data_IF_369826625010
#
_entry.id   IF_369826625010
#
_cell.length_a   1.000
_cell.length_b   1.000
_cell.length_c   1.000
_cell.angle_alpha   90.00
_cell.angle_beta   90.00
_cell.angle_gamma   90.00
#
_symmetry.space_group_name_H-M   'P 1'
#
loop_
_entity.id
_entity.type
_entity.pdbx_description
1 polymer ?
#
# COMPACT_ATOMS: atom_id res chain seq x y z
N UNK A 1 -17.03 -5.72 4.96
CA UNK A 1 -15.88 -5.95 4.91
C UNK A 1 -15.64 -6.26 3.80
N UNK A 2 -14.68 -5.21 2.67
CA UNK A 2 -14.25 -5.25 1.64
C UNK A 2 -13.10 -5.72 1.05
N UNK A 3 -12.77 -6.60 0.29
CA UNK A 3 -11.78 -7.10 0.20
C UNK A 3 -11.31 -7.24 -1.70
N UNK A 4 -9.87 -6.88 -1.52
CA UNK A 4 -8.79 -7.21 -3.27
C UNK A 4 -9.95 -8.44 -3.93
N UNK A 5 -10.02 -7.92 -5.08
CA UNK A 5 -10.30 -8.99 -5.89
C UNK A 5 -8.84 -10.00 -6.38
N UNK A 6 -9.30 -11.30 -7.33
CA UNK A 6 -8.03 -11.86 -7.10
C UNK A 6 -6.96 -11.65 -8.50
N UNK A 7 -5.92 -12.03 -7.25
CA UNK A 7 -4.31 -11.24 -8.38
C UNK A 7 -4.02 -12.10 -9.37
N UNK A 8 -3.96 -11.91 -10.36
CA UNK A 8 -3.32 -10.18 -10.30
C UNK A 8 -4.22 -8.96 -11.23
N UNK A 9 -5.73 -9.28 -11.13
CA UNK A 9 -6.47 -8.17 -11.89
C UNK A 9 -6.94 -7.18 -10.92
N UNK A 10 -6.14 -6.24 -11.01
CA UNK A 10 -6.25 -4.72 -9.82
C UNK A 10 -7.70 -4.08 -10.52
N UNK A 11 -7.65 -4.20 -11.60
CA UNK A 11 -9.00 -3.63 -11.88
C UNK A 11 -10.40 -4.36 -11.61
N UNK A 12 -10.38 -5.56 -11.23
CA UNK A 12 -11.71 -6.07 -11.40
C UNK A 12 -12.79 -5.19 -9.81
N UNK A 13 -13.71 -5.22 -9.34
CA UNK A 13 -14.08 -4.91 -8.69
C UNK A 13 -14.16 -5.25 -7.30
N UNK A 14 -14.17 -4.72 -5.98
CA UNK A 14 -14.00 -4.88 -4.81
C UNK A 14 -15.10 -6.39 -4.57
N UNK A 15 -14.65 -7.22 -4.13
CA UNK A 15 -15.46 -7.97 -3.40
C UNK A 15 -15.82 -7.88 -1.55
N UNK A 16 -16.98 -8.01 -1.55
CA UNK A 16 -17.52 -7.46 -0.18
C UNK A 16 -18.43 -8.16 0.52
N UNK A 17 -18.38 -8.54 1.84
CA UNK A 17 -19.31 -9.38 2.22
C UNK A 17 -19.36 -8.94 3.72
N UNK A 18 -20.76 -9.47 4.41
CA UNK A 18 -21.11 -8.83 5.54
C UNK A 18 -20.51 -9.31 6.66
N UNK A 19 -20.24 -9.04 8.01
CA UNK A 19 -19.38 -9.17 9.12
C UNK A 19 -20.64 -9.96 10.36
N UNK A 20 -21.12 -8.25 10.01
CA UNK A 20 -22.31 -8.35 11.33
C UNK A 20 -23.25 -7.57 10.53
N UNK A 21 -24.41 -7.51 11.21
CA UNK A 21 -26.13 -6.54 11.22
C UNK A 21 -26.41 -6.50 12.48
N UNK A 22 -26.87 -5.64 12.62
CA UNK A 22 -27.61 -4.45 13.85
C UNK A 22 -29.07 -4.67 12.91
N UNK A 23 -30.45 -5.02 13.62
CA UNK A 23 -31.56 -5.23 12.42
C UNK A 23 -32.58 -4.68 13.97
N UNK A 24 -33.10 -3.69 13.79
CA UNK A 24 -34.45 -3.48 14.69
C UNK A 24 -35.90 -3.65 13.83
N UNK A 25 -36.53 -4.75 14.85
CA UNK A 25 -37.75 -5.29 14.67
C UNK A 25 -39.04 -3.97 15.44
N UNK A 26 -40.05 -4.18 15.19
CA UNK A 26 -41.36 -3.85 15.92
C UNK A 26 -41.34 -4.28 17.70
N UNK A 27 -41.70 -3.01 18.31
CA UNK A 27 -41.56 -3.28 20.15
C UNK A 27 -40.54 -4.38 20.28
N UNK A 28 -38.94 -4.58 19.67
CA UNK A 28 -37.69 -5.17 20.40
C UNK A 28 -36.59 -4.11 20.33
N UNK A 29 -35.98 -4.33 20.97
CA UNK A 29 -34.07 -3.89 21.09
C UNK A 29 -33.97 -4.32 19.62
N UNK A 30 -32.76 -3.81 19.29
CA UNK A 30 -32.04 -3.91 17.95
C UNK A 30 -31.28 -5.26 18.01
N UNK A 31 -31.41 -6.22 17.66
CA UNK A 31 -30.34 -7.59 17.76
C UNK A 31 -29.08 -7.18 17.07
N UNK A 32 -28.20 -7.94 17.35
CA UNK A 32 -27.03 -7.91 16.87
C UNK A 32 -26.54 -9.21 16.32
N UNK A 33 -26.34 -9.53 14.78
CA UNK A 33 -25.97 -10.71 14.45
C UNK A 33 -24.56 -11.04 13.56
N UNK A 34 -23.95 -11.94 14.21
CA UNK A 34 -22.97 -12.23 13.18
C UNK A 34 -23.13 -12.81 12.15
N UNK A 35 -22.87 -12.50 11.13
CA UNK A 35 -22.77 -13.00 9.49
C UNK A 35 -21.32 -13.68 8.62
N UNK A 36 -20.84 -14.07 9.86
CA UNK A 36 -19.70 -15.46 9.77
C UNK A 36 -19.55 -16.09 9.14
N UNK A 37 -19.18 -17.40 7.96
CA UNK A 37 -19.29 -18.79 8.17
C UNK A 37 -20.44 -18.66 6.79
N UNK A 38 -20.80 -20.12 6.97
CA UNK A 38 -21.89 -20.67 6.29
C UNK A 38 -22.62 -21.13 6.42
N UNK A 39 -23.63 -21.15 7.75
CA UNK A 39 -24.74 -20.93 8.42
C UNK A 39 -25.55 -20.55 8.65
N UNK A 40 -25.27 -19.51 8.11
CA UNK A 40 -26.61 -17.85 8.72
C UNK A 40 -26.41 -17.57 9.19
N UNK A 41 -27.04 -16.24 9.23
CA UNK A 41 -27.17 -15.02 10.97
C UNK A 41 -27.38 -16.09 11.89
N UNK A 42 -26.43 -15.75 13.01
CA UNK A 42 -26.32 -16.21 14.59
C UNK A 42 -26.05 -14.78 15.41
N UNK A 43 -25.67 -15.06 16.66
CA UNK A 43 -26.14 -14.49 17.60
C UNK A 43 -24.62 -13.67 18.14
N UNK A 44 -24.50 -12.17 17.73
CA UNK A 44 -23.38 -11.69 18.14
C UNK A 44 -23.47 -10.43 18.74
N UNK A 45 -22.18 -9.70 18.90
CA UNK A 45 -22.10 -8.77 19.96
C UNK A 45 -21.27 -7.23 19.71
N UNK A 46 -21.57 -6.70 19.98
CA UNK A 46 -20.71 -5.03 19.49
C UNK A 46 -20.19 -4.56 21.09
N UNK A 47 -19.16 -3.91 21.02
CA UNK A 47 -18.50 -3.42 22.16
C UNK A 47 -17.78 -1.64 21.94
N UNK A 48 -18.61 -1.00 22.17
CA UNK A 48 -17.93 0.34 21.66
C UNK A 48 -16.69 0.55 22.59
N UNK A 49 -15.99 0.33 22.20
CA UNK A 49 -14.05 0.69 23.18
C UNK A 49 -14.51 2.22 23.77
N UNK A 50 -14.41 3.57 22.57
CA UNK A 50 -14.08 4.76 22.39
C UNK A 50 -14.59 5.23 20.93
N UNK A 51 -14.60 6.71 20.84
CA UNK A 51 -15.46 7.56 19.63
C UNK A 51 -14.65 6.67 18.12
N UNK A 52 -13.40 6.26 18.32
CA UNK A 52 -12.64 5.93 17.02
C UNK A 52 -12.61 4.55 17.14
N UNK A 53 -13.13 3.03 18.22
CA UNK A 53 -13.10 1.95 18.21
C UNK A 53 -14.06 1.25 18.72
N UNK A 54 -14.44 -0.02 18.15
CA UNK A 54 -15.31 -0.78 18.43
C UNK A 54 -15.23 -2.21 18.11
N UNK A 55 -15.41 -2.99 19.03
CA UNK A 55 -15.23 -4.69 18.12
C UNK A 55 -15.80 -5.64 18.43
N UNK A 56 -15.69 -6.65 17.43
CA UNK A 56 -17.42 -7.53 17.19
C UNK A 56 -16.79 -8.55 18.31
N UNK A 57 -17.77 -9.43 18.54
CA UNK A 57 -17.67 -10.70 19.61
C UNK A 57 -18.40 -11.66 18.81
N UNK A 58 -18.10 -13.05 18.86
CA UNK A 58 -19.19 -14.43 18.36
C UNK A 58 -19.05 -15.28 19.40
N UNK A 59 -20.03 -15.68 20.33
CA UNK A 59 -19.96 -16.70 20.85
C UNK A 59 -20.33 -18.14 20.30
N UNK A 60 -20.83 -18.36 19.24
CA UNK A 60 -21.25 -19.70 18.77
C UNK A 60 -20.42 -19.62 17.26
N UNK A 61 -19.59 -19.95 17.53
CA UNK A 61 -18.23 -19.84 16.28
C UNK A 61 -18.39 -21.09 15.80
N UNK A 62 -19.38 -22.42 16.11
CA UNK A 62 -19.41 -23.78 15.46
C UNK A 62 -20.73 -23.29 14.10
N UNK A 63 -21.04 -22.26 14.49
CA UNK A 63 -21.75 -21.84 12.68
C UNK A 63 -20.53 -21.19 12.07
N UNK A 64 -19.48 -21.11 12.45
CA UNK A 64 -18.18 -20.85 11.46
C UNK A 64 -17.46 -21.58 11.05
N UNK A 65 -17.77 -22.98 11.42
CA UNK A 65 -17.13 -24.40 11.02
C UNK A 65 -17.71 -24.77 10.08
N UNK A 66 -16.80 -25.97 9.32
CA UNK A 66 -17.73 -26.53 7.91
C UNK A 66 -17.68 -27.71 8.17
N UNK A 67 -18.20 -28.84 7.94
CA UNK A 67 -17.89 -30.43 8.13
C UNK A 67 -17.27 -30.82 7.69
N UNK A 68 -16.84 -31.00 6.62
CA UNK A 68 -15.34 -31.03 5.99
C UNK A 68 -14.12 -30.20 6.88
N UNK A 69 -14.26 -30.18 8.15
CA UNK A 69 -13.34 -29.42 9.04
C UNK A 69 -12.26 -28.49 8.72
N UNK A 70 -11.44 -28.01 9.08
CA UNK A 70 -10.39 -27.30 8.83
C UNK A 70 -10.20 -27.33 7.43
N UNK A 71 -9.89 -28.68 6.60
CA UNK A 71 -9.62 -28.70 5.24
C UNK A 71 -10.56 -27.74 4.32
N UNK A 72 -11.71 -28.06 4.58
CA UNK A 72 -12.88 -27.37 3.69
C UNK A 72 -12.83 -26.07 3.91
N UNK A 73 -12.70 -25.53 5.08
CA UNK A 73 -12.37 -23.97 4.88
C UNK A 73 -11.64 -23.74 4.77
N UNK A 74 -10.35 -24.31 4.49
CA UNK A 74 -8.74 -23.30 3.56
C UNK A 74 -9.31 -23.66 2.36
N UNK A 75 -9.75 -24.80 1.71
CA UNK A 75 -10.18 -24.94 -0.05
C UNK A 75 -11.31 -23.80 -0.19
N UNK A 76 -12.35 -23.63 1.31
CA UNK A 76 -13.20 -22.67 0.60
C UNK A 76 -12.51 -20.71 0.65
N UNK A 77 -11.82 -20.53 1.55
CA UNK A 77 -11.75 -19.24 1.95
C UNK A 77 -10.25 -19.32 0.53
N UNK A 78 -9.54 -20.11 0.07
CA UNK A 78 -8.50 -19.86 -1.21
C UNK A 78 -9.15 -19.65 -2.30
N UNK A 79 -10.16 -20.23 -2.63
CA UNK A 79 -11.58 -19.59 -3.31
C UNK A 79 -11.99 -18.50 -3.23
N UNK A 80 -12.44 -17.77 -2.22
CA UNK A 80 -12.95 -16.67 -2.22
C UNK A 80 -11.70 -15.60 -1.99
N UNK A 81 -10.87 -15.68 -2.09
CA UNK A 81 -8.98 -14.98 -1.70
C UNK A 81 -8.51 -15.03 -3.44
N UNK A 82 -8.58 -16.47 -3.80
CA UNK A 82 -7.35 -16.63 -4.91
C UNK A 82 -8.20 -16.84 -6.67
N UNK A 83 -9.19 -17.34 -5.86
CA UNK A 83 -9.99 -18.16 -7.11
C UNK A 83 -9.33 -19.34 -7.89
N UNK A 84 -8.37 -19.64 -7.05
CA UNK A 84 -7.26 -20.31 -7.43
C UNK A 84 -7.17 -22.20 -6.54
N UNK A 85 -6.85 -23.44 -6.69
CA UNK A 85 -6.71 -24.34 -5.93
C UNK A 85 -4.60 -23.41 -5.57
N UNK A 86 -4.46 -24.55 -4.62
CA UNK A 86 -3.13 -23.94 -3.91
C UNK A 86 -1.91 -24.80 -4.60
N UNK A 87 -2.50 -26.32 -5.50
CA UNK A 87 -1.24 -26.72 -6.78
C UNK A 87 -1.43 -26.32 -8.14
N UNK A 88 -2.62 -25.15 -8.46
CA UNK A 88 -2.10 -23.87 -9.55
C UNK A 88 -1.45 -22.49 -8.94
N UNK A 89 -0.90 -22.33 -8.11
CA UNK A 89 -0.31 -21.54 -7.54
C UNK A 89 1.45 -22.02 -7.76
N UNK A 90 1.94 -21.23 -8.94
CA UNK A 90 3.30 -22.31 -9.37
C UNK A 90 4.92 -21.73 -7.97
N UNK A 91 4.61 -20.94 -7.42
CA UNK A 91 5.33 -20.19 -6.17
C UNK A 91 5.20 -20.48 -4.60
N UNK A 92 5.72 -21.87 -4.58
CA UNK A 92 6.25 -22.05 -3.10
C UNK A 92 6.17 -21.44 -1.79
N UNK A 93 6.97 -20.21 -2.09
CA UNK A 93 6.93 -19.31 -0.91
C UNK A 93 5.19 -18.30 -1.10
N UNK A 94 5.06 -17.97 -1.78
CA UNK A 94 3.45 -17.73 -2.37
C UNK A 94 2.33 -18.68 -1.19
N UNK A 95 2.54 -19.71 -1.47
CA UNK A 95 1.87 -21.01 -0.92
C UNK A 95 1.93 -20.40 0.37
N UNK A 96 3.55 -20.83 1.21
CA UNK A 96 3.52 -20.70 2.65
C UNK A 96 2.70 -19.09 3.05
N UNK A 97 3.12 -18.10 2.18
CA UNK A 97 2.40 -16.95 2.99
C UNK A 97 0.94 -17.03 2.28
N UNK A 98 0.22 -17.85 1.73
CA UNK A 98 -1.20 -18.03 1.63
C UNK A 98 -1.63 -18.63 2.81
N UNK A 99 -1.34 -20.14 3.57
CA UNK A 99 -1.01 -20.71 4.50
C UNK A 99 -0.94 -20.30 5.54
N UNK A 100 -0.36 -18.85 6.13
CA UNK A 100 0.09 -18.42 6.98
C UNK A 100 -0.92 -17.45 7.11
N UNK A 101 -1.42 -16.62 6.16
CA UNK A 101 -2.44 -15.13 6.38
C UNK A 101 -3.56 -16.34 6.69
N UNK A 102 -4.24 -17.64 5.88
CA UNK A 102 -5.40 -17.84 6.16
C UNK A 102 -4.96 -18.60 7.64
N UNK A 103 -4.23 -18.97 8.52
CA UNK A 103 -3.96 -19.78 9.94
C UNK A 103 -4.24 -18.53 10.57
N UNK A 104 -2.93 -17.28 10.52
CA UNK A 104 -3.42 -16.08 11.65
C UNK A 104 -4.87 -15.77 11.15
N UNK A 105 -5.19 -15.27 10.49
CA UNK A 105 -6.37 -14.56 10.12
C UNK A 105 -7.47 -15.53 11.11
N UNK A 106 -7.82 -16.83 10.51
CA UNK A 106 -8.78 -17.78 10.78
C UNK A 106 -9.05 -17.56 12.63
N UNK A 107 -7.80 -17.69 13.19
CA UNK A 107 -7.62 -17.58 14.73
C UNK A 107 -8.38 -16.24 15.60
N UNK A 108 -8.57 -15.17 14.66
CA UNK A 108 -9.63 -14.07 15.31
C UNK A 108 -10.95 -14.62 15.05
N UNK A 109 -11.43 -15.60 14.24
CA UNK A 109 -12.45 -16.23 14.63
C UNK A 109 -14.00 -15.29 14.54
N UNK A 110 -13.59 -13.79 13.84
CA UNK A 110 -14.62 -12.45 13.34
C UNK A 110 -15.14 -11.87 15.35
N UNK A 111 -14.19 -12.01 15.77
CA UNK A 111 -13.81 -11.29 16.95
C UNK A 111 -12.72 -10.74 17.02
N UNK A 112 -12.93 -9.65 16.24
CA UNK A 112 -12.01 -8.43 15.83
C UNK A 112 -12.35 -7.13 16.44
N UNK A 113 -11.44 -6.41 16.85
CA UNK A 113 -11.42 -4.62 17.29
C UNK A 113 -10.92 -4.14 15.82
N UNK A 114 -12.07 -2.96 15.44
CA UNK A 114 -12.08 -1.72 14.23
C UNK A 114 -11.28 -0.67 14.98
N UNK A 115 -10.35 -0.28 13.91
CA UNK A 115 -9.85 1.44 14.27
C UNK A 115 -10.85 2.10 13.02
N UNK A 116 -10.77 3.31 13.59
CA UNK A 116 -11.53 4.07 12.84
C UNK A 116 -10.50 4.69 11.34
N UNK A 117 -10.73 4.64 10.36
CA UNK A 117 -9.96 5.19 9.54
C UNK A 117 -10.62 6.62 8.31
N UNK A 118 -10.12 7.19 7.99
CA UNK A 118 -11.01 8.21 6.53
C UNK A 118 -10.32 8.22 5.83
N UNK A 119 -11.56 8.58 5.00
CA UNK A 119 -10.76 9.06 3.47
C UNK A 119 -10.33 10.12 3.32
N UNK A 120 -8.91 10.32 2.52
CA UNK A 120 -7.96 11.68 2.11
C UNK A 120 -9.34 12.62 1.87
N UNK A 121 -9.09 14.17 1.88
CA UNK A 121 -9.22 14.93 1.98
C UNK A 121 -8.71 15.32 0.16
N UNK A 122 -9.81 16.01 -1.20
CA UNK A 122 -9.82 16.20 -2.52
C UNK A 122 -9.49 17.56 -2.26
N UNK A 123 -8.09 17.94 -3.11
CA UNK A 123 -7.85 19.37 -3.61
C UNK A 123 -8.03 19.24 -5.13
N UNK A 124 -8.44 20.86 -5.55
CA UNK A 124 -8.57 21.10 -7.31
C UNK A 124 -7.38 20.45 -7.68
N UNK A 125 -6.50 20.77 -7.16
CA UNK A 125 -4.87 20.77 -7.19
C UNK A 125 -4.23 19.86 -7.38
N UNK A 126 -4.80 18.39 -7.31
CA UNK A 126 -4.37 16.95 -7.25
C UNK A 126 -4.26 16.56 -8.15
N UNK A 127 -3.13 16.12 -8.47
CA UNK A 127 -2.44 15.76 -9.81
C UNK A 127 -4.04 14.14 -10.19
N UNK A 128 -4.17 13.12 -9.51
CA UNK A 128 -5.35 12.62 -9.20
C UNK A 128 -6.21 12.15 -8.16
N UNK A 129 -7.56 11.73 -8.19
CA UNK A 129 -8.41 12.04 -7.44
C UNK A 129 -7.60 11.05 -5.95
N UNK A 130 -7.20 11.60 -4.67
CA UNK A 130 -7.05 11.00 -3.48
C UNK A 130 -7.87 9.48 -3.32
N UNK A 131 -7.45 8.32 -2.58
CA UNK A 131 -8.74 7.73 -2.35
C UNK A 131 -8.39 6.39 -2.06
N UNK A 132 -8.80 5.13 -2.41
CA UNK A 132 -8.32 3.67 -2.17
C UNK A 132 -7.95 3.18 -3.34
N UNK A 133 -7.09 2.38 -3.39
CA UNK A 133 -6.27 1.87 -4.94
C UNK A 133 -6.13 0.46 -3.81
N UNK A 134 -5.95 -0.35 -5.07
CA UNK A 134 -6.17 -1.57 -5.27
C UNK A 134 -4.80 -1.63 -6.14
N UNK A 135 -3.41 -2.40 -5.65
CA UNK A 135 -1.87 -2.59 -5.84
C UNK A 135 -1.35 -4.07 -5.96
N UNK A 136 -0.47 -4.57 -6.61
CA UNK A 136 0.36 -5.87 -6.80
C UNK A 136 1.46 -5.51 -5.74
N UNK A 137 1.56 -7.06 -4.85
CA UNK A 137 2.57 -6.66 -3.98
C UNK A 137 3.61 -8.31 -3.98
N UNK A 138 3.51 -8.38 -5.26
CA UNK A 138 4.35 -9.86 -5.90
C UNK A 138 3.90 -10.76 -4.85
N UNK A 139 4.45 -11.91 -4.50
CA UNK A 139 3.81 -13.25 -3.21
C UNK A 139 3.13 -12.95 -2.36
N UNK A 140 2.61 -11.79 -2.32
CA UNK A 140 1.33 -11.41 -1.10
C UNK A 140 -0.08 -11.15 -1.46
N UNK A 141 0.57 -11.57 -3.09
CA UNK A 141 -0.92 -10.35 -3.87
C UNK A 141 -1.58 -9.40 -4.02
N UNK A 142 -2.71 -9.24 -3.79
CA UNK A 142 -3.34 -7.41 -4.36
C UNK A 142 -3.47 -7.41 -2.54
N UNK A 143 -2.80 -5.75 -2.36
CA UNK A 143 -2.99 -4.96 -1.07
C UNK A 143 -3.87 -3.76 -1.61
N UNK A 144 -4.37 -3.11 -0.66
CA UNK A 144 -5.53 -1.76 -0.10
C UNK A 144 -4.45 -0.84 -0.50
N UNK A 145 -4.10 0.39 -1.05
CA UNK A 145 -3.53 1.29 -0.09
C UNK A 145 -4.09 2.62 -0.46
N UNK A 146 -3.86 3.17 0.15
CA UNK A 146 -5.05 4.79 0.13
C UNK A 146 -3.68 5.85 -0.06
N UNK A 147 -3.93 6.14 -0.83
CA UNK A 147 -3.30 7.66 -1.57
C UNK A 147 -4.04 8.85 -1.16
N UNK A 148 -2.88 9.60 -0.91
CA UNK A 148 -3.07 11.18 -0.11
C UNK A 148 -1.92 12.09 -0.22
N UNK A 149 -2.77 12.79 -0.75
CA UNK A 149 -1.58 14.31 -0.79
C UNK A 149 -1.62 14.93 0.12
N UNK A 150 -0.07 15.83 0.29
CA UNK A 150 0.39 16.49 1.52
C UNK A 150 1.39 18.25 1.19
N UNK A 151 1.11 18.57 0.43
CA UNK A 151 1.59 19.85 -0.14
C UNK A 151 2.02 19.55 -1.59
N UNK A 152 3.44 18.99 -2.11
CA UNK A 152 4.09 18.51 -3.10
C UNK A 152 4.82 17.04 -3.17
N UNK A 153 4.17 16.12 -2.06
CA UNK A 153 4.24 15.34 -2.41
C UNK A 153 2.88 14.14 -1.65
N UNK A 154 3.17 13.17 -2.31
CA UNK A 154 1.94 12.05 -2.74
C UNK A 154 2.44 11.08 -1.47
N UNK A 155 1.54 10.17 -0.69
CA UNK A 155 1.71 8.99 0.15
C UNK A 155 0.68 8.02 0.04
N UNK A 156 1.65 6.79 -0.26
CA UNK A 156 0.14 5.79 -0.06
C UNK A 156 0.74 5.00 1.39
N UNK A 157 -0.64 4.98 1.70
CA UNK A 157 -0.21 4.27 3.23
C UNK A 157 -1.31 2.66 3.17
N UNK A 158 -0.65 1.58 3.21
CA UNK A 158 -1.04 0.62 2.99
C UNK A 158 -2.44 0.53 4.36
N UNK A 159 -3.54 -0.02 3.82
CA UNK A 159 -5.29 -0.29 4.07
C UNK A 159 -5.17 -1.78 4.81
N UNK A 160 -4.56 -2.74 3.77
CA UNK A 160 -4.25 -4.11 4.22
C UNK A 160 -2.63 -4.34 4.17
N UNK A 161 -2.15 -4.84 4.17
CA UNK A 161 -0.85 -5.12 4.39
C UNK A 161 -0.13 -6.40 4.59
N UNK A 162 1.36 -6.81 4.97
CA UNK A 162 1.89 -7.85 4.62
C UNK A 162 2.64 -8.28 5.86
N UNK A 163 3.64 -9.01 6.60
CA UNK A 163 4.70 -8.76 7.29
C UNK A 163 5.94 -7.99 6.85
N UNK A 164 5.97 -7.73 5.65
CA UNK A 164 7.32 -6.83 5.64
C UNK A 164 6.94 -5.54 5.68
N UNK A 165 5.65 -5.29 5.14
CA UNK A 165 4.98 -3.75 5.27
C UNK A 165 3.49 -3.95 6.25
N UNK A 166 3.73 -3.72 7.43
CA UNK A 166 2.15 -3.64 7.78
C UNK A 166 0.91 -2.88 7.37
N UNK A 167 0.04 -2.93 7.90
CA UNK A 167 -1.27 -2.13 7.65
C UNK A 167 -0.92 -0.96 8.68
N UNK A 168 -1.10 0.24 7.99
CA UNK A 168 -1.02 1.64 8.36
C UNK A 168 -0.43 2.14 8.02
N UNK A 169 1.23 1.39 7.80
CA UNK A 169 2.73 1.80 7.74
C UNK A 169 2.68 2.42 6.22
N UNK A 170 3.58 3.71 5.82
CA UNK A 170 3.59 4.27 4.63
C UNK A 170 3.99 2.91 4.06
N UNK A 171 3.91 3.06 2.31
CA UNK A 171 4.51 2.05 1.85
C UNK A 171 5.36 2.66 0.00
N UNK A 172 4.64 4.10 0.13
CA UNK A 172 5.27 4.67 -1.18
C UNK A 172 5.09 5.93 -0.84
N UNK A 173 6.34 6.82 -0.91
CA UNK A 173 5.91 8.40 -0.92
C UNK A 173 6.28 8.95 -2.59
N UNK A 174 5.57 9.71 -3.18
CA UNK A 174 6.37 10.38 -4.28
C UNK A 174 6.32 12.05 -4.04
N UNK A 175 7.16 12.13 -4.36
CA UNK A 175 8.11 13.70 -5.28
C UNK A 175 7.57 13.95 -6.50
N UNK A 176 6.12 15.27 -6.03
CA UNK A 176 5.51 15.80 -7.18
C UNK A 176 6.48 17.19 -7.82
N UNK A 177 7.30 17.41 -6.82
CA UNK A 177 7.70 18.43 -7.39
C UNK A 177 8.62 18.11 -8.16
N UNK A 178 9.65 16.89 -8.73
CA UNK A 178 10.50 16.54 -9.72
C UNK A 178 10.18 15.70 -10.38
N UNK A 179 8.99 16.18 -11.30
CA UNK A 179 8.60 15.37 -12.68
C UNK A 179 9.31 14.81 -13.32
N UNK A 180 9.80 13.61 -13.41
CA UNK A 180 10.24 12.47 -14.47
C UNK A 180 10.14 12.52 -16.03
N UNK A 181 11.14 13.07 -16.50
CA UNK A 181 11.07 12.87 -17.93
C UNK A 181 11.69 11.76 -18.82
N UNK A 182 10.54 11.35 -18.94
CA UNK A 182 10.52 9.93 -19.67
C UNK A 182 11.60 10.02 -20.91
N UNK A 183 12.19 9.06 -21.48
CA UNK A 183 12.80 9.33 -22.59
C UNK A 183 11.87 8.63 -23.93
N UNK A 184 11.86 8.43 -24.95
CA UNK A 184 11.50 7.31 -26.17
C UNK A 184 11.31 6.46 -25.80
N UNK A 185 10.27 5.69 -26.32
CA UNK A 185 9.80 4.28 -26.52
C UNK A 185 11.05 3.12 -26.50
N UNK A 186 11.92 3.43 -27.09
CA UNK A 186 12.86 3.04 -27.05
C UNK A 186 14.03 2.82 -26.63
N UNK A 187 14.37 3.63 -25.16
CA UNK A 187 14.95 4.10 -24.87
C UNK A 187 14.56 3.56 -23.24
N UNK A 188 13.39 3.70 -23.28
CA UNK A 188 12.41 3.40 -22.03
C UNK A 188 11.96 1.94 -21.59
N UNK A 189 13.13 0.94 -23.12
CA UNK A 189 12.94 -0.45 -22.76
C UNK A 189 14.75 -0.94 -22.30
N UNK A 190 15.79 0.00 -22.43
CA UNK A 190 16.82 0.20 -21.38
C UNK A 190 16.58 0.51 -19.83
N UNK A 191 16.60 -0.62 -18.96
CA UNK A 191 17.02 -0.14 -17.70
C UNK A 191 17.95 0.74 -17.26
N UNK A 192 19.52 0.78 -17.90
CA UNK A 192 20.35 1.36 -17.61
C UNK A 192 20.15 2.77 -17.68
N UNK A 193 19.23 3.03 -18.76
CA UNK A 193 18.70 4.46 -19.15
C UNK A 193 17.71 4.91 -18.12
N UNK A 194 17.18 4.22 -17.78
CA UNK A 194 15.70 4.42 -16.54
C UNK A 194 16.53 4.63 -15.35
N UNK A 195 16.81 3.89 -15.02
CA UNK A 195 18.22 4.05 -13.73
C UNK A 195 19.26 5.32 -13.62
N UNK A 196 19.55 5.56 -14.84
CA UNK A 196 20.47 7.03 -14.87
C UNK A 196 19.14 8.36 -14.44
N UNK A 197 18.51 7.81 -14.90
CA UNK A 197 17.62 9.48 -14.83
C UNK A 197 17.01 9.71 -13.58
N UNK A 198 16.49 8.14 -13.24
CA UNK A 198 16.09 8.32 -11.43
C UNK A 198 16.80 8.74 -10.37
N UNK A 199 18.48 8.33 -10.51
CA UNK A 199 19.49 8.32 -9.75
C UNK A 199 19.61 9.97 -9.88
N UNK A 200 19.87 10.39 -11.13
CA UNK A 200 20.02 12.11 -11.59
C UNK A 200 18.64 12.92 -10.43
N UNK A 201 17.82 12.89 -10.67
CA UNK A 201 16.63 13.70 -10.15
C UNK A 201 16.92 12.88 -8.12
N UNK A 202 17.25 11.56 -7.84
CA UNK A 202 17.27 11.48 -6.69
C UNK A 202 18.63 12.57 -6.26
N UNK A 203 19.89 12.43 -6.72
CA UNK A 203 20.69 13.47 -6.36
C UNK A 203 20.47 14.40 -5.99
N UNK A 204 19.39 15.16 -7.45
CA UNK A 204 19.03 16.48 -7.40
C UNK A 204 18.18 16.39 -6.16
N UNK A 205 17.23 15.89 -5.60
CA UNK A 205 16.43 15.96 -4.63
C UNK A 205 17.10 15.63 -3.12
N UNK A 206 18.29 15.29 -3.14
CA UNK A 206 18.99 14.86 -1.75
C UNK A 206 19.77 16.57 -1.79
N UNK A 207 20.43 17.04 -2.91
CA UNK A 207 20.86 18.79 -2.54
C UNK A 207 20.18 19.34 -2.51
N UNK A 208 18.81 19.68 -2.72
CA UNK A 208 18.06 20.77 -2.63
C UNK A 208 17.76 20.22 -1.04
N UNK A 209 17.48 19.38 -0.54
CA UNK A 209 17.09 18.83 0.80
C UNK A 209 18.13 19.36 1.94
N UNK A 210 19.56 19.03 1.18
CA UNK A 210 20.24 19.40 1.77
C UNK A 210 20.42 21.08 2.41
N UNK A 211 20.67 22.00 1.34
CA UNK A 211 20.66 23.38 1.02
C UNK A 211 19.16 24.24 1.78
N UNK A 212 18.33 23.44 1.67
CA UNK A 212 17.02 23.85 2.21
C UNK A 212 17.31 23.80 4.23
N UNK A 213 17.88 22.58 4.67
CA UNK A 213 18.54 22.86 5.94
C UNK A 213 19.23 23.43 6.66
N UNK A 214 20.50 23.28 5.96
CA UNK A 214 21.43 24.59 5.87
C UNK A 214 20.73 26.02 5.92
N UNK A 215 19.94 26.55 5.29
CA UNK A 215 19.67 27.53 5.17
C UNK A 215 18.44 27.79 6.35
N UNK A 216 17.61 27.00 6.87
CA UNK A 216 16.63 26.53 8.23
C UNK A 216 17.96 26.70 9.17
N UNK A 217 19.34 26.01 9.61
CA UNK A 217 19.93 25.72 10.74
C UNK A 217 20.44 27.92 10.69
N UNK A 218 20.73 28.23 9.94
CA UNK A 218 21.38 29.74 9.30
C UNK A 218 20.56 30.72 9.89
N UNK A 219 18.94 30.84 9.17
CA UNK A 219 17.85 31.19 9.58
C UNK A 219 17.71 31.51 11.49
N UNK A 220 18.10 30.33 12.20
CA UNK A 220 17.41 30.22 13.14
C UNK A 220 18.60 30.89 14.00
N UNK A 221 19.98 30.51 13.85
CA UNK A 221 20.69 31.55 14.64
C UNK A 221 20.95 33.06 14.31
N UNK A 222 20.25 33.13 13.13
CA UNK A 222 20.81 34.44 12.58
C UNK A 222 19.46 35.15 13.81
N UNK A 223 18.47 34.60 13.97
CA UNK A 223 17.38 34.60 14.67
C UNK A 223 17.17 34.67 16.30
N UNK A 224 18.41 34.18 16.85
CA UNK A 224 19.12 34.22 18.15
C UNK A 224 19.90 35.26 18.61
N UNK A 225 20.63 35.99 16.96
CA UNK A 225 21.84 36.82 17.32
C UNK A 225 20.83 38.23 18.07
N UNK A 226 19.69 37.97 16.98
CA UNK A 226 18.81 39.81 16.41
C UNK A 226 18.28 39.98 18.40
N UNK A 227 18.57 39.20 18.66
CA UNK A 227 17.40 39.49 19.95
C UNK A 227 18.41 40.55 21.22
N UNK A 228 19.17 41.51 20.33
CA UNK A 228 19.11 42.78 21.30
C UNK A 228 18.61 43.74 20.68
N UNK A 229 18.08 44.82 21.70
CA UNK A 229 17.26 46.17 21.23
C UNK A 229 18.46 46.64 20.68
N UNK A 230 18.16 47.19 19.28
CA UNK A 230 18.52 48.32 18.94
C UNK A 230 17.71 49.73 18.92
N UNK A 231 17.63 50.54 19.78
CA UNK A 231 16.81 51.80 20.31
C UNK A 231 16.79 52.49 18.57
N UNK A 232 15.66 52.60 18.35
CA UNK A 232 15.19 53.81 17.17
C UNK A 232 15.34 55.18 17.22
N UNK A 233 15.77 55.43 15.85
CA UNK A 233 14.77 56.97 15.68
C UNK A 233 14.79 56.64 14.54
N UNK A 234 13.61 57.26 14.02
CA UNK A 234 12.97 58.68 13.85
C UNK A 234 11.99 58.77 12.73
N UNK A 235 10.96 59.49 13.19
CA UNK A 235 10.55 60.00 11.74
C UNK A 235 8.95 60.16 11.27
N UNK A 236 7.93 61.18 11.70
CA UNK A 236 6.82 61.13 11.36
C UNK A 236 6.72 61.75 9.60
N UNK A 237 6.14 62.03 8.64
CA UNK A 237 5.97 63.26 7.66
C UNK A 237 5.20 62.38 6.59
N UNK A 238 4.08 62.43 6.05
CA UNK A 238 3.31 62.19 4.73
C UNK A 238 3.83 62.84 3.73
N UNK A 239 3.09 62.29 2.44
CA UNK A 239 3.14 63.37 1.25
C UNK A 239 3.35 62.84 -0.11
N UNK A 240 2.77 62.30 -0.85
CA UNK A 240 2.63 62.59 -2.49
C UNK A 240 2.24 61.47 -3.10
N UNK A 241 1.26 61.94 -3.92
CA UNK A 241 0.86 61.43 -5.53
C UNK A 241 1.66 60.85 -6.13
N UNK A 242 1.55 60.00 -7.40
CA UNK A 242 2.13 59.85 -8.83
C UNK A 242 1.59 58.89 -9.37
N UNK A 243 0.97 59.34 -10.26
CA UNK A 243 -0.03 58.85 -11.44
C UNK A 243 0.99 58.46 -12.55
N UNK A 244 -0.19 57.09 -13.24
CA UNK A 244 0.72 56.78 -14.68
C UNK A 244 0.89 55.81 -14.98
N UNK A 245 0.26 54.75 -15.53
CA UNK A 245 -0.05 54.45 -17.56
C UNK A 245 0.53 52.72 -17.53
N UNK A 246 -0.84 51.94 -17.92
CA UNK A 246 -0.82 51.11 -19.52
C UNK A 246 0.23 50.04 -19.71
N UNK A 247 0.23 48.90 -19.58
CA UNK A 247 0.08 48.27 -21.01
C UNK A 247 -0.63 46.76 -20.45
N UNK A 248 -1.55 46.32 -21.35
CA UNK A 248 -1.87 44.89 -21.46
C UNK A 248 -1.18 43.77 -21.95
N UNK A 249 -1.51 42.23 -21.33
CA UNK A 249 -0.84 41.44 -21.96
C UNK A 249 -1.98 40.13 -21.75
N UNK A 250 -2.92 39.83 -22.37
CA UNK A 250 -3.37 38.58 -22.58
C UNK A 250 -2.58 37.61 -22.41
N UNK A 251 -2.41 36.55 -21.26
CA UNK A 251 -1.74 35.44 -21.47
C UNK A 251 -3.33 34.28 -20.67
N UNK A 252 -3.48 33.79 -22.10
CA UNK A 252 -4.12 32.92 -22.29
C UNK A 252 -3.81 31.64 -21.46
N UNK A 253 -3.15 31.26 -20.44
CA UNK A 253 -2.89 29.62 -19.53
C UNK A 253 -4.13 28.66 -20.32
N UNK A 254 -3.80 28.71 -21.79
CA UNK A 254 -4.57 27.37 -21.93
C UNK A 254 -4.10 26.40 -21.17
N UNK A 255 -5.12 25.58 -20.12
CA UNK A 255 -5.34 24.20 -19.91
C UNK A 255 -5.26 23.54 -20.31
N UNK A 256 -3.94 23.02 -20.94
CA UNK A 256 -3.66 22.09 -21.61
C UNK A 256 -3.51 20.64 -20.47
N UNK A 257 -3.93 19.41 -20.21
CA UNK A 257 -3.79 18.60 -19.01
C UNK A 257 -2.58 18.00 -20.01
N UNK A 258 -1.72 17.14 -19.75
CA UNK A 258 -0.24 16.98 -20.39
C UNK A 258 -0.99 15.83 -21.21
N UNK A 259 -0.25 15.94 -22.39
CA UNK A 259 -0.52 15.04 -23.25
C UNK A 259 -0.20 13.71 -22.97
N UNK A 260 -1.07 12.81 -22.78
CA UNK A 260 -0.67 11.12 -22.65
C UNK A 260 0.66 10.71 -23.74
N UNK A 261 1.46 10.26 -23.30
CA UNK A 261 2.51 9.46 -23.94
C UNK A 261 2.87 8.33 -23.89
N UNK A 262 3.50 7.11 -24.96
CA UNK A 262 3.70 6.02 -24.62
C UNK A 262 4.55 5.39 -23.55
N UNK A 263 3.98 4.26 -23.08
CA UNK A 263 4.77 4.03 -22.00
C UNK A 263 4.96 2.64 -22.10
N UNK A 264 6.16 1.65 -21.68
CA UNK A 264 6.32 0.30 -21.48
C UNK A 264 7.39 -0.07 -20.38
N UNK A 265 7.48 -1.20 -19.98
CA UNK A 265 8.68 -1.66 -18.93
C UNK A 265 9.96 -2.00 -19.49
N UNK A 266 10.55 -1.36 -18.42
CA UNK A 266 12.31 -1.58 -19.12
C UNK A 266 12.05 -2.99 -19.03
N UNK A 267 13.20 -3.89 -20.09
CA UNK A 267 13.48 -5.25 -20.14
C UNK A 267 14.15 -5.96 -18.79
N UNK A 268 13.70 -6.97 -18.31
CA UNK A 268 13.74 -7.52 -17.23
C UNK A 268 13.45 -6.88 -16.16
N UNK A 269 12.41 -5.92 -16.00
CA UNK A 269 11.72 -5.69 -14.90
C UNK A 269 10.03 -6.44 -14.92
N UNK A 270 9.69 -7.30 -14.03
CA UNK A 270 9.01 -8.18 -13.85
C UNK A 270 7.27 -7.27 -13.56
N UNK A 271 6.52 -7.54 -13.99
CA UNK A 271 4.84 -6.98 -13.69
C UNK A 271 4.40 -8.57 -13.42
N UNK A 272 3.16 -8.62 -12.30
CA UNK A 272 2.65 -9.41 -11.89
C UNK A 272 1.14 -9.15 -13.02
N UNK A 273 0.79 -8.03 -13.31
CA UNK A 273 -0.25 -7.56 -13.97
C UNK A 273 0.14 -7.49 -15.60
N UNK A 274 0.18 -8.02 -16.81
CA UNK A 274 0.43 -8.23 -18.07
C UNK A 274 -0.39 -6.69 -18.63
N UNK A 275 -1.26 -6.83 -18.74
CA UNK A 275 -2.56 -5.54 -19.03
C UNK A 275 -2.64 -4.31 -18.64
N UNK A 276 -1.00 -4.09 -17.87
CA UNK A 276 -1.17 -2.85 -17.87
C UNK A 276 -1.53 -1.64 -19.26
N UNK A 277 -1.60 -0.16 -18.97
CA UNK A 277 -1.84 0.83 -19.71
C UNK A 277 -0.47 0.95 -20.89
N UNK A 278 -0.83 1.06 -21.66
CA UNK A 278 0.44 1.35 -22.62
C UNK A 278 0.83 2.61 -23.06
N UNK A 279 0.00 3.49 -21.85
CA UNK A 279 0.11 5.01 -22.02
C UNK A 279 0.37 5.51 -20.63
N UNK A 280 1.27 6.69 -20.38
CA UNK A 280 1.36 7.35 -19.13
C UNK A 280 1.27 8.83 -19.40
N UNK A 281 0.55 9.89 -18.21
CA UNK A 281 0.71 11.24 -18.05
C UNK A 281 1.68 11.86 -17.48
N UNK A 282 2.49 11.40 -16.47
CA UNK A 282 3.08 12.46 -15.57
C UNK A 282 3.96 10.90 -14.98
N UNK A 283 5.32 11.37 -14.80
CA UNK A 283 6.01 10.01 -14.01
C UNK A 283 6.80 10.99 -13.03
N UNK A 284 6.50 10.39 -11.60
CA UNK A 284 7.55 11.38 -10.52
C UNK A 284 8.82 10.51 -9.90
N UNK A 285 9.39 10.57 -9.30
CA UNK A 285 10.32 10.07 -8.28
C UNK A 285 9.93 9.31 -7.27
N UNK A 286 9.55 8.31 -6.68
CA UNK A 286 8.78 7.37 -5.72
C UNK A 286 9.89 6.92 -4.81
N UNK A 287 9.94 6.70 -3.41
CA UNK A 287 10.32 6.42 -2.56
C UNK A 287 9.48 5.19 -1.90
N UNK A 288 10.21 4.10 -2.36
CA UNK A 288 9.21 2.83 -1.44
C UNK A 288 9.76 1.76 -0.88
N UNK A 289 8.68 1.92 0.53
CA UNK A 289 9.48 1.50 2.09
C UNK A 289 8.89 0.10 1.86
N UNK A 290 10.12 -0.72 2.14
CA UNK A 290 10.05 -2.30 2.07
C UNK A 290 11.32 -3.01 1.78
N UNK A 291 11.54 -4.49 1.55
CA UNK A 291 12.45 -5.57 1.65
C UNK A 291 13.06 -4.93 0.18
N UNK A 292 13.97 -4.85 -0.69
CA UNK A 292 14.48 -3.82 -1.89
C UNK A 292 13.81 -2.38 -1.53
N UNK A 293 14.43 -1.90 -1.08
CA UNK A 293 15.24 -0.39 -1.78
C UNK A 293 15.10 0.09 -3.44
N UNK A 294 13.99 -0.30 -3.91
CA UNK A 294 13.78 0.10 -5.71
C UNK A 294 12.69 1.32 -5.87
N UNK A 295 14.03 2.33 -5.97
CA UNK A 295 13.13 3.53 -6.97
C UNK A 295 12.54 2.82 -8.35
N UNK A 296 11.44 2.63 -8.15
CA UNK A 296 10.42 2.67 -9.86
C UNK A 296 9.99 3.74 -10.35
N UNK A 297 9.96 4.59 -11.19
CA UNK A 297 8.98 5.55 -11.99
C UNK A 297 7.50 4.91 -11.85
N UNK A 298 6.82 5.53 -10.89
CA UNK A 298 5.17 5.23 -10.84
C UNK A 298 4.66 6.00 -11.48
N UNK A 299 4.05 5.32 -13.13
CA UNK A 299 2.98 5.86 -13.45
C UNK A 299 1.90 6.33 -13.30
N UNK A 300 1.15 7.66 -13.30
CA UNK A 300 0.04 8.10 -13.18
C UNK A 300 -1.17 8.45 -14.52
N UNK A 301 -1.65 7.11 -14.03
CA UNK A 301 -3.03 7.14 -15.37
C UNK A 301 -3.87 7.18 -14.51
N UNK A 302 -5.19 8.14 -15.62
CA UNK A 302 -6.36 8.63 -14.94
C UNK A 302 -7.32 7.62 -15.35
N UNK A 303 -7.03 6.86 -15.79
CA UNK A 303 -8.10 5.29 -16.05
C UNK A 303 -7.76 4.12 -15.25
N UNK A 304 -6.28 3.75 -14.60
CA UNK A 304 -6.14 2.84 -14.51
C UNK A 304 -5.19 2.88 -13.17
N UNK A 305 -5.28 1.90 -11.90
CA UNK A 305 -4.98 2.13 -10.61
C UNK A 305 -3.54 2.38 -10.71
N UNK A 306 -2.92 3.42 -10.20
CA UNK A 306 -1.36 3.43 -9.79
C UNK A 306 -0.83 1.76 -9.54
N UNK A 307 0.23 1.97 -10.33
CA UNK A 307 0.91 0.35 -10.76
C UNK A 307 2.10 0.92 -9.70
N UNK A 308 1.92 0.38 -8.56
CA UNK A 308 2.59 -0.15 -7.17
C UNK A 308 3.31 -1.77 -7.53
N UNK A 309 4.28 -1.74 -7.80
CA UNK A 309 4.71 -2.88 -7.56
C UNK A 309 5.60 -3.50 -9.07
N UNK A 310 6.82 -3.89 -8.72
CA UNK A 310 7.41 -4.44 -9.73
C UNK A 310 8.42 -4.88 -9.07
N UNK A 311 8.45 -6.42 -8.81
CA UNK A 311 9.36 -6.91 -7.54
C UNK A 311 10.68 -7.47 -9.28
N UNK A 312 12.16 -7.08 -8.95
CA UNK A 312 12.98 -7.20 -9.51
C UNK A 312 13.88 -8.61 -9.05
N UNK A 313 13.62 -9.64 -9.93
CA UNK A 313 14.20 -11.25 -9.06
C UNK A 313 16.01 -11.01 -9.82
N UNK A 314 17.11 -10.23 -9.42
CA UNK A 314 18.35 -10.50 -9.66
C UNK A 314 18.90 -11.90 -8.98
N UNK A 315 19.41 -12.78 -9.71
CA UNK A 315 19.89 -14.11 -9.14
C UNK A 315 21.00 -13.38 -8.21
N UNK A 316 21.45 -13.55 -7.18
CA UNK A 316 22.72 -12.84 -6.96
C UNK A 316 23.80 -13.58 -7.44
N UNK A 317 24.82 -12.16 -7.72
CA UNK A 317 25.75 -12.09 -8.34
C UNK A 317 26.92 -13.29 -7.08
N UNK A 318 28.02 -14.04 -7.37
CA UNK A 318 28.26 -14.40 -6.02
C UNK A 318 29.85 -12.94 -5.60
N UNK A 319 29.54 -12.57 -4.30
CA UNK A 319 31.08 -12.14 -3.84
C UNK A 319 30.54 -11.14 -4.10
N UNK A 320 29.62 -10.38 -2.53
CA UNK A 320 30.15 -9.05 -2.39
C UNK A 320 29.45 -9.57 -0.64
N UNK A 321 30.66 -9.28 0.27
CA UNK A 321 30.34 -9.32 1.95
C UNK A 321 29.84 -7.98 2.28
N UNK A 322 29.31 -7.54 2.93
CA UNK A 322 28.98 -6.29 3.58
C UNK A 322 28.41 -6.52 5.04
N UNK A 323 29.51 -6.45 5.93
CA UNK A 323 29.23 -6.47 7.15
C UNK A 323 28.84 -4.91 7.49
N UNK A 324 27.85 -5.23 8.58
CA UNK A 324 27.22 -4.18 9.37
C UNK A 324 26.15 -4.57 10.38
N UNK A 325 26.64 -4.41 11.72
CA UNK A 325 26.29 -4.67 13.30
C UNK A 325 24.86 -4.68 13.81
N UNK A 326 24.32 -5.35 13.84
CA UNK A 326 23.48 -5.26 15.07
C UNK A 326 23.69 -5.08 16.29
N UNK A 327 22.39 -4.47 16.87
CA UNK A 327 22.59 -4.76 18.31
C UNK A 327 21.39 -4.54 18.55
N UNK A 328 20.96 -5.90 19.45
CA UNK A 328 19.94 -5.91 20.59
C UNK A 328 18.65 -5.82 20.80
N UNK A 329 17.91 -7.10 20.32
CA UNK A 329 17.69 -8.07 21.73
C UNK A 329 16.53 -9.10 21.18
N UNK A 330 17.16 -10.52 21.23
CA UNK A 330 16.49 -11.76 21.47
C UNK A 330 15.81 -11.93 22.01
N UNK A 331 14.23 -12.15 22.27
CA UNK A 331 13.78 -13.09 22.80
C UNK A 331 13.38 -14.10 22.72
N UNK A 332 13.72 -15.12 22.75
CA UNK A 332 13.79 -16.26 22.80
C UNK A 332 12.18 -17.43 23.41
N UNK A 333 11.57 -17.76 21.78
CA UNK A 333 10.43 -18.96 22.16
C UNK A 333 10.41 -19.85 20.98
N UNK A 334 11.20 -20.35 21.16
CA UNK A 334 10.94 -21.87 20.29
C UNK A 334 11.80 -22.98 20.50
N UNK A 335 9.81 -23.50 21.41
CA UNK A 335 10.02 -25.12 21.70
C UNK A 335 8.20 -25.35 21.51
N UNK A 336 7.69 -24.71 21.00
CA UNK A 336 5.95 -25.39 20.58
C UNK A 336 6.09 -25.67 19.33
N UNK A 337 6.81 -25.56 17.70
CA UNK A 337 6.24 -25.30 16.78
C UNK A 337 6.86 -26.61 16.13
N UNK A 338 7.66 -27.68 16.73
CA UNK A 338 7.64 -29.05 15.50
C UNK A 338 6.61 -30.18 16.14
N UNK A 339 5.70 -30.22 17.10
CA UNK A 339 4.68 -31.28 17.66
C UNK A 339 3.44 -30.61 16.31
N UNK A 340 3.68 -30.11 15.18
CA UNK A 340 1.84 -29.55 14.37
C UNK A 340 2.44 -29.75 13.28
N UNK A 341 3.61 -30.25 12.60
CA UNK A 341 3.47 -30.56 11.40
C UNK A 341 3.87 -32.11 11.07
N UNK A 342 4.34 -33.04 12.06
CA UNK A 342 4.24 -34.40 12.03
C UNK A 342 2.68 -35.25 11.96
N UNK A 343 1.76 -34.08 12.31
CA UNK A 343 0.37 -34.99 12.01
C UNK A 343 -0.38 -34.70 10.69
N UNK A 344 0.32 -33.92 9.88
CA UNK A 344 -0.06 -33.94 8.63
C UNK A 344 0.01 -34.97 7.21
N UNK A 345 1.76 -35.89 7.56
CA UNK A 345 1.89 -36.51 6.94
C UNK A 345 1.83 -38.14 7.00
N UNK A 346 1.28 -38.19 8.51
CA UNK A 346 1.14 -39.83 8.19
C UNK A 346 0.01 -40.16 7.84
N UNK A 347 -1.15 -39.86 7.33
CA UNK A 347 -1.96 -40.44 6.63
C UNK A 347 -2.62 -40.57 5.34
N UNK A 348 -1.32 -40.33 4.64
CA UNK A 348 -1.27 -40.98 3.07
C UNK A 348 -0.87 -42.06 2.69
N UNK A 349 -0.20 -43.23 3.63
CA UNK A 349 0.92 -44.18 3.47
C UNK A 349 0.10 -45.08 3.52
N UNK A 350 -1.42 -45.42 3.77
CA UNK A 350 -1.74 -46.64 4.04
C UNK A 350 -2.45 -47.17 2.80
N UNK A 351 -3.30 -46.33 2.04
CA UNK A 351 -4.12 -46.89 0.92
C UNK A 351 -3.06 -47.76 -0.62
N UNK A 352 -1.92 -47.56 -0.53
CA UNK A 352 -1.75 -47.97 -2.10
C UNK A 352 -1.19 -49.05 -1.99
N UNK A 353 -1.23 -50.44 -0.84
CA UNK A 353 -0.64 -51.36 -1.08
C UNK A 353 -1.81 -52.37 -1.05
N UNK A 354 -2.99 -52.72 -1.82
CA UNK A 354 -3.66 -53.45 -2.09
C UNK A 354 -4.43 -53.60 -3.34
N UNK A 355 -3.52 -53.54 -4.61
CA UNK A 355 -4.02 -54.05 -5.94
C UNK A 355 -2.50 -54.22 -7.03
N UNK A 356 -1.84 -54.91 -6.78
CA UNK A 356 -1.44 -55.98 -7.72
C UNK A 356 -1.04 -57.23 -8.20
N UNK A 357 -1.57 -58.25 -8.42
CA UNK A 357 -1.25 -59.78 -8.74
C UNK A 357 -0.02 -60.02 -9.22
#
# INVERSE_FOLDING_TARGET
MYLPPHDPHVDDPMRFKPLFRIHLMERKCATVECMYGHKGPHNGHIQIVKKDEFSTKCNQTDHHRMSGGRQEEFRTWLREEWGRTLEDIFHEHMQELILMKFIYTSQYDNCLTYRRIYLPPSSPDDLIKPGLFKGTYGSHGLEIVMLSFHGRKAKGTKITGDPNIPAGQQTVEIDLAHPLRLPDIENLRDFSELSRIVLEVQEQVRREEQEEEQRQEGEDRSQQAASQPAAQPLGGGEGAEGEETAAGAQGAAQDQAPASQPFVLPMGVISRNEDYPRTCRVCCLAHMFGDLLELLPVPVCHSCSLAVGTQCSLPPLPGVWCLGASSGKVLSTTSSWCKYAESLDECDLESTRQHAK
#
